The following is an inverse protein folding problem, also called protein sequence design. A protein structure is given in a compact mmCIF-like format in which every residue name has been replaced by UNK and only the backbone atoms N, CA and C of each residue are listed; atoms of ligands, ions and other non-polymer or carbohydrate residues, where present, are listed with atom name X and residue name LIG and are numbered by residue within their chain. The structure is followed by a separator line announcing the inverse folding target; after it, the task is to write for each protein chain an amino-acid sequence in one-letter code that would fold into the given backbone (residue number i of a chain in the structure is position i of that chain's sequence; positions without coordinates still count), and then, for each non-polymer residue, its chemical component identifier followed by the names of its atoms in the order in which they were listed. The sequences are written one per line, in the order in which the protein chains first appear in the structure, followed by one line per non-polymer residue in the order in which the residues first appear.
data_IF_839293425521
#
_entry.id   IF_839293425521
#
_cell.length_a   1.000
_cell.length_b   1.000
_cell.length_c   1.000
_cell.angle_alpha   90.00
_cell.angle_beta   90.00
_cell.angle_gamma   90.00
#
_symmetry.space_group_name_H-M   'P 1'
#
loop_
_entity.id
_entity.type
_entity.pdbx_description
1 polymer ?
#
# COMPACT_ATOMS: atom_id res chain seq x y z
N UNK A 1 -61.74 -47.88 -1.73
CA UNK A 1 -62.45 -47.71 -2.80
C UNK A 1 -62.65 -46.40 -3.45
N UNK A 2 -62.58 -45.72 -4.52
CA UNK A 2 -63.03 -44.12 -4.91
C UNK A 2 -63.95 -43.89 -4.70
N UNK A 3 -64.42 -42.36 -4.86
CA UNK A 3 -65.19 -41.86 -6.70
C UNK A 3 -64.35 -40.58 -6.48
N UNK A 4 -63.87 -40.06 -7.77
CA UNK A 4 -63.77 -38.91 -8.21
C UNK A 4 -64.89 -38.17 -8.59
N UNK A 5 -64.58 -36.83 -8.60
CA UNK A 5 -65.57 -36.17 -9.29
C UNK A 5 -64.93 -35.04 -10.18
N UNK A 6 -64.72 -34.76 -11.32
CA UNK A 6 -64.77 -34.28 -12.74
C UNK A 6 -65.82 -32.98 -12.48
N UNK A 7 -64.98 -31.43 -12.26
CA UNK A 7 -65.90 -30.32 -13.28
C UNK A 7 -65.14 -29.82 -13.88
N UNK A 8 -65.54 -29.64 -15.07
CA UNK A 8 -65.43 -28.82 -16.27
C UNK A 8 -64.70 -27.18 -16.36
N UNK A 9 -63.86 -27.01 -17.01
CA UNK A 9 -63.26 -25.43 -17.62
C UNK A 9 -64.36 -24.42 -17.46
N UNK A 10 -64.13 -23.32 -16.99
CA UNK A 10 -64.16 -22.18 -17.77
C UNK A 10 -63.20 -21.48 -18.17
N UNK A 11 -62.61 -20.94 -19.19
CA UNK A 11 -61.77 -20.01 -19.61
C UNK A 11 -62.40 -18.26 -19.19
N UNK A 12 -61.51 -18.17 -18.41
CA UNK A 12 -61.71 -16.56 -18.08
C UNK A 12 -60.06 -16.47 -19.23
N UNK A 13 -60.05 -15.50 -20.16
CA UNK A 13 -58.66 -14.95 -20.27
C UNK A 13 -58.40 -13.95 -19.53
N UNK A 14 -57.66 -14.58 -18.88
CA UNK A 14 -56.98 -12.77 -18.03
C UNK A 14 -55.50 -12.70 -19.21
N UNK A 15 -56.22 -11.67 -19.33
CA UNK A 15 -55.01 -10.80 -19.90
C UNK A 15 -53.79 -10.43 -19.39
N UNK A 16 -52.94 -11.08 -18.64
CA UNK A 16 -51.27 -10.95 -18.21
C UNK A 16 -51.03 -9.61 -18.77
N UNK A 17 -51.13 -8.70 -18.72
CA UNK A 17 -50.35 -7.53 -18.64
C UNK A 17 -48.98 -7.55 -17.98
N UNK A 18 -48.51 -8.38 -18.76
CA UNK A 18 -46.80 -8.40 -18.39
C UNK A 18 -46.15 -7.18 -18.54
N UNK A 19 -46.19 -6.78 -16.90
CA UNK A 19 -45.07 -5.87 -16.44
C UNK A 19 -43.71 -6.61 -16.94
N UNK A 20 -43.67 -6.11 -18.00
CA UNK A 20 -41.74 -6.43 -17.95
C UNK A 20 -41.19 -5.10 -17.55
N UNK A 21 -41.42 -5.45 -15.53
CA UNK A 21 -39.78 -5.08 -15.37
C UNK A 21 -38.54 -5.70 -15.52
N UNK A 22 -38.51 -4.37 -16.82
CA UNK A 22 -37.19 -4.66 -16.98
C UNK A 22 -36.20 -3.92 -15.96
N UNK A 23 -35.71 -4.52 -15.24
CA UNK A 23 -35.16 -4.12 -13.96
C UNK A 23 -33.28 -4.02 -14.52
N UNK A 24 -33.20 -3.41 -15.34
CA UNK A 24 -32.34 -3.17 -15.90
C UNK A 24 -31.02 -3.15 -14.85
N UNK A 25 -29.96 -4.25 -14.97
CA UNK A 25 -29.07 -4.46 -14.11
C UNK A 25 -28.02 -3.55 -14.19
N UNK A 26 -28.45 -2.92 -12.68
CA UNK A 26 -26.73 -1.73 -12.85
C UNK A 26 -25.64 -2.28 -12.82
N UNK A 27 -24.93 -1.43 -13.84
CA UNK A 27 -23.57 -2.43 -14.51
C UNK A 27 -23.01 -1.83 -13.34
N UNK A 28 -21.85 -2.96 -12.63
CA UNK A 28 -21.15 -2.97 -11.68
C UNK A 28 -19.95 -1.76 -12.45
N UNK A 29 -19.16 -1.02 -11.23
CA UNK A 29 -18.12 -0.31 -11.38
C UNK A 29 -17.26 -1.39 -11.90
N UNK A 30 -15.61 -0.90 -12.67
CA UNK A 30 -14.90 -1.71 -13.19
C UNK A 30 -13.88 -0.85 -13.13
N UNK A 31 -12.43 -1.71 -12.60
CA UNK A 31 -11.16 -1.17 -12.44
C UNK A 31 -10.22 -1.31 -13.57
N UNK A 32 -9.44 -0.84 -13.61
CA UNK A 32 -8.26 -0.63 -14.58
C UNK A 32 -7.05 -0.05 -13.53
N UNK A 33 -5.63 -0.62 -14.00
CA UNK A 33 -4.20 0.00 -13.38
C UNK A 33 -3.41 0.21 -14.43
N UNK A 34 -2.63 1.23 -13.90
CA UNK A 34 -1.54 1.85 -14.60
C UNK A 34 -0.28 1.81 -13.68
N UNK A 35 0.58 0.95 -14.53
CA UNK A 35 2.02 1.55 -13.88
C UNK A 35 3.13 2.43 -14.27
N UNK A 36 3.93 2.91 -13.53
CA UNK A 36 4.88 4.06 -13.63
C UNK A 36 6.20 2.77 -13.76
N UNK A 37 6.97 3.91 -14.29
CA UNK A 37 8.61 3.25 -14.52
C UNK A 37 9.21 2.18 -13.75
N UNK A 38 9.80 0.90 -13.57
CA UNK A 38 10.64 0.61 -12.63
C UNK A 38 11.37 1.21 -12.03
N UNK A 39 11.64 0.91 -10.73
CA UNK A 39 13.05 1.72 -9.94
C UNK A 39 12.93 3.20 -9.25
N UNK A 40 11.24 3.51 -9.77
CA UNK A 40 10.55 4.81 -9.18
C UNK A 40 11.17 5.02 -7.50
N UNK A 41 11.74 6.14 -7.60
CA UNK A 41 12.32 6.15 -5.70
C UNK A 41 13.57 5.42 -5.44
N UNK A 42 13.95 4.34 -6.38
CA UNK A 42 15.10 3.37 -5.43
C UNK A 42 16.30 4.32 -4.81
N UNK A 43 16.45 5.35 -5.75
CA UNK A 43 17.42 6.36 -5.37
C UNK A 43 17.71 6.80 -4.01
N UNK A 44 16.36 7.41 -3.66
CA UNK A 44 16.10 7.70 -2.14
C UNK A 44 15.89 6.38 -1.32
N UNK A 45 15.68 5.41 -1.46
CA UNK A 45 15.63 4.21 -0.73
C UNK A 45 16.57 3.99 -0.65
N UNK A 46 17.40 3.55 -1.28
CA UNK A 46 18.63 3.26 -1.23
C UNK A 46 19.81 4.15 -0.55
N UNK A 47 19.82 5.47 -0.60
CA UNK A 47 20.32 6.54 -0.15
C UNK A 47 19.62 6.41 1.56
N UNK A 48 18.65 6.45 2.04
CA UNK A 48 18.61 5.97 3.05
C UNK A 48 18.88 4.37 4.11
N UNK A 49 19.19 3.63 3.08
CA UNK A 49 19.77 2.31 3.62
C UNK A 49 21.15 2.44 4.01
N UNK A 50 22.05 2.86 2.87
CA UNK A 50 23.42 3.35 3.01
C UNK A 50 23.86 4.20 4.30
N UNK A 51 22.55 4.83 4.76
CA UNK A 51 23.06 5.75 5.37
C UNK A 51 23.00 4.70 7.14
N UNK A 52 21.84 4.19 6.52
CA UNK A 52 22.00 2.91 8.48
C UNK A 52 22.75 1.66 7.63
N UNK A 53 23.92 1.79 6.80
CA UNK A 53 24.90 1.15 6.57
C UNK A 53 24.68 -1.15 6.02
N UNK A 54 23.27 -0.13 5.28
CA UNK A 54 22.58 -0.88 4.59
C UNK A 54 23.36 -1.65 3.28
N UNK A 55 23.09 -2.51 2.44
CA UNK A 55 23.79 -2.50 1.23
C UNK A 55 22.22 -2.09 0.08
N UNK A 56 22.55 -1.33 -0.94
CA UNK A 56 21.53 -1.07 -1.73
C UNK A 56 20.79 -2.38 -2.42
N UNK A 57 19.47 -2.07 -2.64
CA UNK A 57 18.58 -2.69 -3.04
C UNK A 57 18.84 -2.81 -4.69
N UNK A 58 18.49 -4.07 -5.15
CA UNK A 58 18.86 -3.93 -6.20
C UNK A 58 17.26 -4.23 -7.09
N UNK A 59 16.97 -3.83 -8.25
CA UNK A 59 16.35 -3.33 -8.99
C UNK A 59 15.68 -4.67 -9.23
N UNK A 60 14.89 -5.21 -9.11
CA UNK A 60 14.31 -6.68 -9.55
C UNK A 60 14.07 -7.03 -11.19
N UNK A 61 14.39 -7.86 -11.83
CA UNK A 61 14.44 -8.56 -12.69
C UNK A 61 13.16 -8.28 -13.53
N UNK A 62 13.15 -8.00 -14.86
CA UNK A 62 12.15 -8.27 -15.63
C UNK A 62 11.58 -9.99 -15.85
N UNK A 63 10.40 -10.03 -15.57
CA UNK A 63 10.14 -11.87 -15.78
C UNK A 63 10.48 -12.76 -14.04
N UNK A 64 10.77 -12.03 -13.04
CA UNK A 64 11.03 -12.43 -11.73
C UNK A 64 10.07 -12.20 -10.86
N UNK A 65 8.97 -13.44 -11.59
CA UNK A 65 7.76 -13.08 -10.57
C UNK A 65 7.78 -13.17 -8.81
N UNK A 66 8.70 -13.87 -8.87
CA UNK A 66 8.76 -13.82 -7.16
C UNK A 66 9.40 -12.37 -6.32
N UNK A 67 10.11 -11.58 -7.03
CA UNK A 67 10.52 -10.26 -6.93
C UNK A 67 10.11 -9.46 -6.83
N UNK A 68 9.11 -9.65 -8.25
CA UNK A 68 8.53 -8.21 -8.58
C UNK A 68 7.19 -8.04 -8.37
N UNK A 69 6.77 -6.73 -8.51
CA UNK A 69 5.15 -6.50 -8.92
C UNK A 69 4.41 -7.25 -10.11
N UNK A 70 3.32 -7.55 -9.90
CA UNK A 70 2.74 -8.06 -11.21
C UNK A 70 2.55 -6.87 -12.42
N UNK A 71 3.16 -7.45 -13.12
CA UNK A 71 3.79 -7.08 -14.85
C UNK A 71 2.10 -6.44 -15.43
N UNK A 72 1.26 -7.04 -15.32
CA UNK A 72 0.18 -7.05 -16.32
C UNK A 72 -0.90 -5.93 -15.54
N UNK A 73 -0.75 -5.19 -16.53
CA UNK A 73 -1.80 -3.83 -16.47
C UNK A 73 -3.15 -4.58 -16.59
N UNK A 74 -3.97 -5.26 -16.14
CA UNK A 74 -4.92 -5.97 -16.24
C UNK A 74 -6.80 -5.38 -15.77
N UNK A 75 -7.49 -5.53 -16.28
CA UNK A 75 -9.07 -5.08 -15.90
C UNK A 75 -8.92 -6.26 -15.29
N UNK A 76 -9.74 -6.44 -14.19
CA UNK A 76 -10.10 -7.80 -13.12
C UNK A 76 -10.49 -8.87 -14.17
N UNK A 77 -10.23 -9.88 -14.04
CA UNK A 77 -10.71 -10.95 -14.73
C UNK A 77 -12.30 -11.01 -14.48
N UNK A 78 -13.16 -11.81 -15.21
CA UNK A 78 -14.92 -12.00 -15.04
C UNK A 78 -14.63 -12.37 -13.28
N UNK A 79 -16.14 -12.01 -12.74
CA UNK A 79 -16.24 -12.30 -11.65
C UNK A 79 -15.82 -13.58 -10.84
N UNK A 80 -15.14 -13.53 -10.23
CA UNK A 80 -14.54 -14.80 -9.37
C UNK A 80 -12.93 -14.84 -8.89
N UNK A 81 -12.34 -14.29 -9.73
CA UNK A 81 -10.80 -14.26 -9.91
C UNK A 81 -9.72 -13.34 -8.72
N UNK A 82 -9.48 -13.64 -7.63
CA UNK A 82 -8.49 -12.52 -6.92
C UNK A 82 -7.35 -11.95 -7.60
N UNK A 83 -8.26 -10.84 -8.09
CA UNK A 83 -7.47 -10.13 -8.78
C UNK A 83 -6.17 -8.88 -7.60
N UNK A 84 -5.02 -9.54 -7.46
CA UNK A 84 -4.04 -9.16 -6.92
C UNK A 84 -4.06 -7.61 -6.88
N UNK A 85 -4.87 -6.53 -7.44
CA UNK A 85 -4.74 -5.29 -7.32
C UNK A 85 -5.29 -4.84 -6.96
N UNK A 86 -6.92 -5.55 -6.53
CA UNK A 86 -8.10 -5.03 -5.78
C UNK A 86 -7.94 -4.42 -4.45
N UNK A 87 -7.13 -5.43 -3.96
CA UNK A 87 -7.10 -4.83 -2.47
C UNK A 87 -6.46 -3.26 -2.70
N UNK A 88 -5.14 -3.08 -2.91
CA UNK A 88 -4.90 -1.73 -3.27
C UNK A 88 -5.49 -0.76 -4.08
N UNK A 89 -6.55 -0.97 -5.01
CA UNK A 89 -7.30 -0.26 -5.27
C UNK A 89 -8.21 0.08 -4.12
N UNK A 90 -9.12 -0.75 -3.67
CA UNK A 90 -9.88 -0.31 -2.60
C UNK A 90 -9.27 0.14 -1.69
N UNK A 91 -8.38 0.57 -1.64
CA UNK A 91 -7.21 1.20 -0.43
C UNK A 91 -6.77 2.34 -0.70
N UNK A 92 -6.92 2.85 -2.39
CA UNK A 92 -6.63 4.21 -2.93
C UNK A 92 -7.91 4.73 -3.34
N UNK A 93 -9.45 3.70 -3.49
CA UNK A 93 -10.38 4.25 -4.29
C UNK A 93 -11.53 3.97 -3.08
N UNK A 94 -11.37 4.35 -1.55
CA UNK A 94 -12.61 3.98 -1.12
C UNK A 94 -13.88 4.18 -1.52
N UNK A 95 -14.97 3.19 -1.30
CA UNK A 95 -16.34 3.14 -1.68
C UNK A 95 -17.56 3.97 -0.64
N UNK A 96 -16.33 4.28 0.70
CA UNK A 96 -17.48 5.44 1.93
C UNK A 96 -16.46 6.54 1.94
N UNK A 97 -16.47 7.78 2.76
CA UNK A 97 -16.13 8.44 3.13
C UNK A 97 -15.52 8.17 4.46
N UNK A 98 -16.41 6.82 5.43
CA UNK A 98 -16.11 6.41 6.70
C UNK A 98 -14.42 5.68 6.72
N UNK A 99 -14.59 4.92 5.36
CA UNK A 99 -13.16 4.01 4.76
C UNK A 99 -12.24 4.58 5.13
N UNK A 100 -11.98 6.16 4.95
CA UNK A 100 -10.82 7.00 4.82
C UNK A 100 -9.91 6.54 6.69
N UNK A 101 -10.60 6.26 7.08
CA UNK A 101 -10.10 6.43 9.15
C UNK A 101 -9.33 4.93 8.99
N UNK A 102 -9.61 4.18 8.24
CA UNK A 102 -9.77 2.27 8.37
C UNK A 102 -8.83 2.07 6.84
N UNK A 103 -7.39 2.95 6.65
CA UNK A 103 -6.40 2.15 5.89
C UNK A 103 -5.96 0.76 6.40
N UNK A 104 -6.17 -0.44 7.13
CA UNK A 104 -5.97 -1.40 7.63
C UNK A 104 -6.28 -2.16 6.72
N UNK A 105 -5.30 -2.70 6.03
CA UNK A 105 -5.23 -4.57 6.03
C UNK A 105 -5.64 -4.70 4.81
N UNK A 106 -5.77 -4.10 3.76
CA UNK A 106 -5.69 -4.59 2.53
C UNK A 106 -4.84 -5.43 1.86
N UNK A 107 -4.65 -6.54 2.85
CA UNK A 107 -3.59 -7.43 1.61
C UNK A 107 -3.60 -8.04 0.36
N UNK A 108 -3.17 -7.29 0.20
CA UNK A 108 -3.27 -7.61 -1.88
C UNK A 108 -2.26 -9.04 -1.74
N UNK A 109 -2.79 -10.11 -2.32
CA UNK A 109 -2.10 -11.64 -2.52
C UNK A 109 -0.98 -10.91 -3.77
N UNK A 110 0.13 -10.18 -3.27
CA UNK A 110 1.03 -10.18 -4.26
C UNK A 110 2.17 -11.85 -3.69
N UNK A 111 2.66 -11.86 -4.59
CA UNK A 111 4.01 -13.66 -4.39
C UNK A 111 5.10 -12.62 -3.31
N UNK A 112 5.43 -13.65 -2.26
CA UNK A 112 6.55 -13.49 -1.30
C UNK A 112 7.33 -11.89 -1.18
N UNK A 113 7.18 -11.03 -0.65
CA UNK A 113 7.70 -9.87 -0.25
C UNK A 113 7.28 -8.65 1.31
N UNK A 114 7.74 -8.10 1.48
CA UNK A 114 7.51 -6.84 2.17
C UNK A 114 7.59 -5.61 1.76
N UNK A 115 5.92 -4.66 1.96
CA UNK A 115 5.51 -4.01 0.79
C UNK A 115 6.04 -2.51 1.38
N UNK A 116 6.39 -1.89 1.05
CA UNK A 116 6.32 -0.20 1.38
C UNK A 116 5.39 0.31 0.07
N UNK A 117 3.91 1.53 1.04
CA UNK A 117 3.51 2.14 0.50
C UNK A 117 3.08 3.11 0.49
N UNK A 118 2.65 4.18 -0.09
CA UNK A 118 2.31 5.87 0.35
C UNK A 118 1.47 5.87 -1.12
N UNK A 119 0.41 6.43 -0.79
CA UNK A 119 -0.48 7.23 -1.71
C UNK A 119 0.48 8.39 -1.99
N UNK A 120 -0.10 9.15 -3.29
CA UNK A 120 0.39 10.16 -3.75
C UNK A 120 -0.29 10.90 -4.63
N UNK A 121 -0.35 12.44 -4.64
CA UNK A 121 -1.03 13.11 -4.82
C UNK A 121 -0.92 13.33 -6.51
N UNK A 122 0.69 13.90 -6.79
CA UNK A 122 0.46 13.71 -8.38
C UNK A 122 1.74 12.49 -8.75
N UNK A 123 1.34 11.68 -9.28
CA UNK A 123 1.92 10.40 -10.19
C UNK A 123 2.98 10.57 -10.92
N UNK A 124 3.41 12.15 -11.57
CA UNK A 124 4.22 12.40 -12.73
C UNK A 124 5.10 12.84 -11.55
N UNK A 125 5.12 13.65 -10.74
CA UNK A 125 6.25 13.99 -9.89
C UNK A 125 6.22 13.73 -8.43
N UNK A 126 6.78 12.51 -8.73
CA UNK A 126 6.57 12.42 -6.61
C UNK A 126 7.69 12.89 -5.51
N UNK A 127 7.43 13.06 -4.76
CA UNK A 127 8.68 13.45 -3.88
C UNK A 127 9.32 12.35 -3.16
N UNK A 128 9.91 11.87 -3.49
CA UNK A 128 10.78 10.49 -3.03
C UNK A 128 11.27 10.80 -2.05
N UNK A 129 11.77 12.00 -2.00
CA UNK A 129 12.18 12.28 -0.88
C UNK A 129 11.33 12.27 0.85
N UNK A 130 10.38 12.88 0.39
CA UNK A 130 9.15 12.84 1.48
C UNK A 130 8.58 12.20 1.32
N UNK A 131 8.67 10.58 0.72
CA UNK A 131 7.88 9.65 0.89
C UNK A 131 8.97 8.80 2.07
N UNK A 132 10.38 8.71 1.21
CA UNK A 132 11.19 7.85 1.87
C UNK A 132 11.42 8.69 3.40
N UNK A 133 11.17 9.93 3.75
CA UNK A 133 11.02 10.35 4.99
C UNK A 133 9.79 10.36 6.14
N UNK A 134 8.43 9.97 5.48
CA UNK A 134 7.27 9.38 5.95
C UNK A 134 7.56 7.71 6.04
N UNK A 135 7.89 7.22 5.46
CA UNK A 135 8.66 5.84 5.84
C UNK A 135 8.96 5.58 7.43
N UNK A 136 10.25 6.24 7.28
CA UNK A 136 11.44 6.67 8.32
C UNK A 136 10.76 6.95 9.63
N UNK A 137 9.73 7.59 9.53
CA UNK A 137 9.02 8.35 10.60
C UNK A 137 8.21 7.40 11.24
N UNK A 138 7.84 6.25 10.87
CA UNK A 138 7.05 5.05 11.85
C UNK A 138 8.10 4.56 12.72
N UNK A 139 9.27 4.97 12.81
CA UNK A 139 10.72 4.78 13.42
C UNK A 139 9.83 4.95 14.85
N UNK A 140 9.09 6.04 15.47
CA UNK A 140 8.37 6.26 16.31
C UNK A 140 7.15 5.30 17.03
N UNK A 141 6.62 4.25 16.12
CA UNK A 141 5.98 3.34 16.75
C UNK A 141 6.67 2.33 17.09
N UNK A 142 7.93 2.29 17.60
CA UNK A 142 8.72 1.21 17.84
C UNK A 142 9.21 1.45 19.33
N UNK A 143 8.90 0.81 20.17
CA UNK A 143 9.35 0.67 21.69
C UNK A 143 10.77 0.20 21.95
N UNK A 144 11.41 -0.04 21.35
CA UNK A 144 12.67 -0.51 20.67
C UNK A 144 12.97 -1.86 19.54
N UNK A 145 13.39 -2.88 19.33
CA UNK A 145 13.73 -3.74 18.24
C UNK A 145 12.55 -3.97 17.91
N UNK A 146 12.00 -4.15 16.52
CA UNK A 146 10.70 -4.48 16.10
C UNK A 146 10.49 -6.15 16.12
N UNK A 147 9.26 -6.28 17.18
CA UNK A 147 9.33 -7.71 17.10
C UNK A 147 9.09 -8.80 15.63
N UNK A 148 8.60 -10.19 16.23
CA UNK A 148 8.51 -10.91 15.21
C UNK A 148 6.66 -10.64 14.46
N UNK A 149 6.36 -10.86 13.34
CA UNK A 149 5.06 -10.38 12.78
C UNK A 149 4.24 -11.72 13.45
N UNK A 150 3.74 -11.73 14.81
CA UNK A 150 2.11 -12.92 15.00
C UNK A 150 0.94 -12.35 14.68
N UNK A 151 0.19 -13.22 14.81
CA UNK A 151 -1.07 -13.47 14.15
C UNK A 151 -1.87 -12.57 15.62
N UNK A 152 -1.05 -12.12 16.70
CA UNK A 152 -2.03 -11.48 17.78
C UNK A 152 -1.58 -10.31 18.14
N UNK A 153 -0.75 -9.66 17.20
CA UNK A 153 -0.17 -8.50 17.33
C UNK A 153 -0.63 -7.18 16.01
N UNK A 154 -1.38 -6.51 16.27
CA UNK A 154 -1.70 -5.15 15.26
C UNK A 154 -0.77 -4.65 15.09
N UNK A 155 0.67 -5.15 15.43
CA UNK A 155 1.47 -3.46 15.17
C UNK A 155 1.83 -3.53 13.41
N UNK A 156 1.78 -4.91 13.20
CA UNK A 156 1.85 -4.52 11.29
C UNK A 156 0.63 -4.13 10.62
N UNK A 157 -0.57 -3.99 11.33
CA UNK A 157 -1.77 -3.96 10.31
C UNK A 157 -1.57 -2.35 10.14
N UNK A 158 -0.68 -1.61 10.61
CA UNK A 158 -0.11 -0.21 10.67
C UNK A 158 0.64 -0.47 9.18
N UNK A 159 0.13 0.14 8.18
CA UNK A 159 1.13 0.27 6.93
C UNK A 159 2.29 0.88 6.69
N UNK A 160 2.89 2.37 7.52
CA UNK A 160 3.57 2.84 7.83
C UNK A 160 4.67 1.90 8.39
N UNK A 161 4.40 0.85 9.42
CA UNK A 161 5.28 0.11 10.09
C UNK A 161 5.70 -0.55 9.04
N UNK A 162 4.79 -1.46 8.41
CA UNK A 162 5.83 -3.09 7.54
C UNK A 162 6.58 -1.80 6.03
N UNK A 163 5.83 -0.53 6.03
CA UNK A 163 7.08 -0.12 4.93
C UNK A 163 8.41 0.74 5.97
N UNK A 164 8.41 1.11 6.48
CA UNK A 164 9.55 0.83 7.43
C UNK A 164 10.54 -0.35 7.42
N UNK A 165 9.42 -1.38 7.65
CA UNK A 165 10.39 -2.80 7.81
C UNK A 165 11.02 -3.11 6.33
N UNK A 166 10.07 -2.75 5.17
CA UNK A 166 10.44 -3.05 3.74
C UNK A 166 11.79 -2.19 3.37
N UNK A 167 11.60 -0.62 3.80
CA UNK A 167 12.71 0.47 3.40
C UNK A 167 14.19 -0.43 4.18
N UNK A 168 13.84 -1.01 5.03
CA UNK A 168 15.25 -1.18 5.77
C UNK A 168 15.57 -3.32 5.98
N UNK A 169 14.90 -3.79 4.95
CA UNK A 169 15.11 -5.21 4.52
C UNK A 169 16.85 -5.62 4.82
N UNK A 170 16.91 -6.65 5.59
CA UNK A 170 18.16 -6.72 6.11
C UNK A 170 19.10 -7.81 5.31
N UNK A 171 18.32 -7.92 4.15
CA UNK A 171 19.30 -9.20 3.54
C UNK A 171 20.06 -8.91 2.38
N UNK A 172 21.26 -9.28 2.37
CA UNK A 172 22.20 -9.17 2.01
C UNK A 172 22.10 -9.57 0.16
N UNK A 173 21.99 -8.25 -0.39
CA UNK A 173 21.86 -8.15 -2.09
C UNK A 173 20.29 -8.31 -2.17
N UNK A 174 19.18 -7.84 -1.52
CA UNK A 174 17.46 -7.93 -1.41
C UNK A 174 17.41 -6.99 -2.73
N UNK A 175 16.35 -7.55 -3.38
CA UNK A 175 15.90 -6.74 -4.68
C UNK A 175 14.68 -5.84 -4.29
N UNK A 176 15.05 -4.73 -5.01
CA UNK A 176 12.94 -4.09 -4.99
C UNK A 176 12.71 -3.78 -5.86
N UNK A 177 11.50 -3.62 -6.27
CA UNK A 177 10.60 -3.42 -7.26
C UNK A 177 9.69 -2.36 -6.88
N UNK A 178 9.81 -0.76 -7.32
CA UNK A 178 9.26 0.55 -7.12
C UNK A 178 8.69 1.15 -8.30
N UNK A 179 7.36 0.93 -8.20
CA UNK A 179 6.59 1.54 -9.05
C UNK A 179 5.53 2.30 -8.67
N UNK A 180 5.18 3.62 -9.18
CA UNK A 180 3.72 4.29 -9.06
C UNK A 180 2.99 3.48 -9.47
N UNK A 181 1.61 3.52 -8.96
CA UNK A 181 0.39 2.41 -9.20
C UNK A 181 -0.31 3.47 -9.47
N UNK A 182 -1.25 3.38 -10.38
CA UNK A 182 -2.46 4.31 -10.42
C UNK A 182 -3.58 3.32 -10.82
N UNK A 183 -4.45 3.72 -9.75
CA UNK A 183 -6.30 2.98 -9.98
C UNK A 183 -7.22 4.01 -10.22
N UNK A 184 -7.93 3.24 -11.78
CA UNK A 184 -9.30 4.03 -11.91
C UNK A 184 -10.29 2.83 -11.56
N UNK A 185 -11.36 3.58 -11.28
CA UNK A 185 -12.36 3.28 -11.14
C UNK A 185 -13.76 3.68 -11.88
N UNK A 186 -14.10 3.32 -12.54
CA UNK A 186 -15.36 3.69 -13.60
C UNK A 186 -16.69 2.83 -13.58
N UNK A 187 -17.68 4.05 -12.87
CA UNK A 187 -18.61 3.62 -12.55
C UNK A 187 -19.85 3.91 -13.54
N UNK A 188 -20.73 3.36 -14.22
CA UNK A 188 -21.49 3.49 -14.98
C UNK A 188 -22.73 4.73 -14.55
N UNK A 189 -22.86 5.37 -15.53
CA UNK A 189 -24.01 6.15 -15.22
C UNK A 189 -25.47 5.70 -15.19
N UNK A 190 -25.96 5.89 -14.08
CA UNK A 190 -27.44 5.73 -14.10
C UNK A 190 -28.28 5.78 -15.33
N UNK A 191 -28.62 5.20 -15.92
CA UNK A 191 -29.99 5.33 -16.88
C UNK A 191 -30.92 6.55 -16.70
N UNK A 192 -31.13 7.30 -17.09
CA UNK A 192 -33.07 8.42 -16.76
C UNK A 192 -33.85 7.50 -17.10
N UNK A 193 -34.98 7.65 -15.98
CA UNK A 193 -36.23 6.72 -15.88
C UNK A 193 -37.27 7.78 -16.52
N UNK A 194 -36.89 7.27 -17.75
CA UNK A 194 -38.25 8.45 -18.46
C UNK A 194 -37.35 8.46 -20.31
N UNK A 195 -37.88 7.38 -20.89
CA UNK A 195 -38.56 7.42 -22.52
C UNK A 195 -38.03 8.11 -23.61
N UNK A 196 -36.49 8.53 -22.90
CA UNK A 196 -35.55 9.42 -24.30
C UNK A 196 -34.33 9.18 -23.66
N UNK A 197 -33.34 7.90 -24.52
CA UNK A 197 -32.46 7.42 -24.44
C UNK A 197 -31.28 8.36 -24.15
N UNK A 198 -31.19 9.09 -23.26
CA UNK A 198 -29.78 9.35 -22.61
C UNK A 198 -29.11 8.53 -21.82
N UNK A 199 -28.10 7.65 -22.35
CA UNK A 199 -27.86 6.77 -21.71
C UNK A 199 -26.63 8.06 -20.51
N UNK A 200 -26.54 7.62 -19.30
CA UNK A 200 -26.18 9.00 -18.23
C UNK A 200 -24.37 8.25 -18.50
N UNK A 201 -23.44 9.39 -17.94
CA UNK A 201 -22.21 9.27 -18.69
C UNK A 201 -21.30 8.80 -17.35
N UNK A 202 -20.47 7.55 -17.92
CA UNK A 202 -19.51 7.31 -16.87
C UNK A 202 -18.69 8.25 -16.25
N UNK A 203 -18.88 7.98 -15.03
CA UNK A 203 -17.94 8.75 -14.22
C UNK A 203 -16.18 7.73 -13.80
N UNK A 204 -14.91 8.84 -13.82
CA UNK A 204 -13.65 8.13 -13.84
C UNK A 204 -13.60 8.58 -11.99
N UNK A 205 -13.04 7.66 -11.52
CA UNK A 205 -12.21 8.01 -10.26
C UNK A 205 -11.02 7.51 -10.13
N UNK A 206 -9.51 8.18 -9.87
CA UNK A 206 -8.14 7.96 -10.36
C UNK A 206 -7.75 8.45 -8.90
N UNK A 207 -6.76 7.03 -8.22
CA UNK A 207 -5.63 7.67 -7.19
C UNK A 207 -4.68 7.04 -7.35
N UNK A 208 -3.41 7.42 -7.17
CA UNK A 208 -2.30 6.51 -7.00
C UNK A 208 -1.33 6.49 -6.02
N UNK A 209 0.00 5.08 -5.83
CA UNK A 209 0.63 5.18 -5.01
C UNK A 209 1.67 5.29 -5.31
N UNK A 210 2.88 4.93 -4.71
CA UNK A 210 3.84 4.70 -4.73
C UNK A 210 4.35 3.38 -3.70
N UNK A 211 5.04 2.24 -4.87
CA UNK A 211 4.81 0.87 -3.97
C UNK A 211 6.30 0.33 -4.52
N UNK A 212 6.45 -0.12 -3.26
CA UNK A 212 8.15 -0.65 -3.08
C UNK A 212 7.56 -2.03 -2.59
N UNK A 213 7.93 -3.29 -3.41
CA UNK A 213 8.05 -4.70 -2.63
C UNK A 213 9.44 -4.78 -2.67
N UNK A 214 10.33 -5.22 -1.63
CA UNK A 214 11.21 -5.49 -1.19
C UNK A 214 11.43 -7.18 -1.26
N UNK A 215 12.67 -8.18 -1.60
CA UNK A 215 12.54 -9.14 -1.41
C UNK A 215 13.71 -9.81 -0.91
N UNK A 216 13.86 -10.84 -0.60
CA UNK A 216 13.09 -11.57 0.24
C UNK A 216 11.92 -11.12 1.07
N UNK A 217 10.49 -11.74 1.51
CA UNK A 217 10.04 -11.33 2.67
C UNK A 217 10.81 -11.32 3.88
N UNK A 218 10.66 -10.28 4.72
CA UNK A 218 11.51 -9.99 5.92
C UNK A 218 10.34 -10.09 7.43
N UNK A 219 9.23 -9.94 6.53
CA UNK A 219 7.92 -10.00 7.92
C UNK A 219 6.34 -11.06 7.49
N UNK A 220 7.07 -12.11 7.62
CA UNK A 220 6.59 -13.35 7.50
C UNK A 220 6.22 -13.69 8.48
N UNK A 221 4.64 -13.67 8.40
CA UNK A 221 3.78 -14.03 9.77
C UNK A 221 4.43 -15.74 10.03
N UNK A 222 4.33 -15.48 11.61
CA UNK A 222 4.88 -16.67 12.63
C UNK A 222 6.19 -16.79 12.17
N UNK A 223 7.59 -15.77 11.59
CA UNK A 223 8.48 -15.70 11.14
C UNK A 223 9.46 -15.22 12.83
N UNK A 224 10.73 -14.75 12.63
CA UNK A 224 11.47 -14.12 12.30
C UNK A 224 11.40 -12.81 13.29
N UNK A 225 11.72 -11.72 14.10
CA UNK A 225 12.07 -10.76 14.24
C UNK A 225 12.74 -9.88 12.59
N UNK A 226 12.07 -8.62 12.17
CA UNK A 226 12.48 -8.60 10.76
C UNK A 226 14.06 -7.81 10.83
N UNK A 227 14.77 -7.82 12.16
CA UNK A 227 16.12 -7.31 12.30
C UNK A 227 16.90 -8.14 13.36
N UNK A 228 18.13 -7.63 13.33
CA UNK A 228 18.90 -8.24 14.99
C UNK A 228 18.99 -6.45 15.40
N UNK A 229 19.80 -6.88 16.79
CA UNK A 229 20.39 -5.89 17.67
C UNK A 229 21.00 -5.07 17.44
N UNK A 230 22.17 -5.68 16.40
CA UNK A 230 22.95 -4.87 15.35
C UNK A 230 22.43 -3.57 13.87
N UNK A 231 21.74 -4.51 13.73
CA UNK A 231 20.86 -4.05 12.59
C UNK A 231 19.84 -2.58 12.89
N UNK A 232 18.94 -3.22 14.21
CA UNK A 232 18.40 -2.25 14.90
C UNK A 232 19.34 -0.89 15.43
N UNK A 233 20.50 -1.38 15.39
CA UNK A 233 21.09 0.01 16.72
C UNK A 233 21.54 0.76 15.24
N UNK A 234 22.04 0.15 13.87
CA UNK A 234 22.95 1.55 12.96
C UNK A 234 21.45 2.04 12.29
N UNK A 235 19.96 1.19 12.28
CA UNK A 235 19.10 2.04 11.73
C UNK A 235 18.86 3.67 12.84
N UNK A 236 18.37 2.95 14.45
CA UNK A 236 18.50 3.90 15.32
C UNK A 236 19.71 4.72 14.96
N UNK A 237 21.06 4.73 14.98
CA UNK A 237 21.93 5.36 14.73
C UNK A 237 22.15 6.28 13.69
N UNK A 238 21.15 5.82 12.32
CA UNK A 238 20.98 6.62 11.34
C UNK A 238 20.16 7.71 11.65
N UNK A 239 18.86 7.50 12.25
CA UNK A 239 17.55 7.71 12.49
C UNK A 239 17.99 9.18 13.62
N UNK A 240 18.45 8.99 14.72
CA UNK A 240 18.72 9.87 15.69
C UNK A 240 19.70 10.62 15.86
N UNK A 241 20.98 10.12 15.15
CA UNK A 241 22.56 10.57 14.91
C UNK A 241 22.49 11.72 14.17
N UNK A 242 21.22 11.81 12.63
CA UNK A 242 21.59 12.93 12.16
C UNK A 242 20.70 14.47 12.76
N UNK A 243 20.59 14.31 13.88
CA UNK A 243 20.58 15.36 14.76
C UNK A 243 22.30 16.33 15.32
N UNK A 244 22.60 16.94 14.54
CA UNK A 244 23.80 17.87 15.08
C UNK A 244 24.87 17.13 16.27
N UNK A 245 26.04 16.82 15.86
CA UNK A 245 26.76 16.84 16.72
C UNK A 245 27.43 18.23 17.41
N UNK A 246 26.45 18.52 17.80
CA UNK A 246 27.16 19.65 18.97
C UNK A 246 28.09 18.60 19.14
N UNK A 247 29.42 19.11 19.11
CA UNK A 247 30.60 19.08 19.41
C UNK A 247 30.39 19.30 21.08
N UNK A 248 31.15 18.77 22.01
CA UNK A 248 31.12 18.42 23.60
C UNK A 248 31.94 19.89 23.20
N UNK A 249 31.24 21.22 23.76
CA UNK A 249 31.83 22.37 23.84
C UNK A 249 33.15 22.20 24.44
N UNK A 250 34.08 22.62 24.14
CA UNK A 250 35.16 22.48 25.08
C UNK A 250 35.29 24.04 25.92
N UNK A 251 34.98 23.27 27.17
CA UNK A 251 34.97 24.55 28.23
C UNK A 251 36.23 24.51 28.72
N UNK A 252 37.14 26.00 28.20
CA UNK A 252 38.26 26.42 27.73
C UNK A 252 38.10 26.99 29.48
N UNK A 253 39.30 25.79 30.10
CA UNK A 253 39.42 26.56 31.52
C UNK A 253 40.58 27.70 31.24
N UNK A 254 39.96 28.81 31.91
CA UNK A 254 40.70 30.03 31.86
C UNK A 254 41.67 30.33 33.06
N UNK A 255 42.84 29.27 33.73
CA UNK A 255 42.87 29.78 34.52
C UNK A 255 43.89 31.28 34.75
N UNK A 256 43.38 32.39 35.38
CA UNK A 256 44.26 32.98 35.44
C UNK A 256 45.02 33.36 36.79
N UNK A 257 46.51 32.96 36.72
CA UNK A 257 47.24 33.26 38.28
C UNK A 257 47.62 34.37 37.70
N UNK A 258 47.10 35.74 38.79
CA UNK A 258 47.98 37.04 39.04
C UNK A 258 48.70 36.48 40.28
N UNK A 259 49.73 36.09 40.28
CA UNK A 259 51.13 36.05 41.12
C UNK A 259 51.77 37.72 41.09
N UNK A 260 51.63 38.32 42.23
CA UNK A 260 52.27 39.61 42.68
C UNK A 260 53.86 39.47 42.51
N UNK A 261 54.38 40.52 41.82
CA UNK A 261 56.12 40.35 42.18
C UNK A 261 56.69 42.15 41.81
N UNK A 262 56.20 42.54 43.28
CA UNK A 262 57.19 43.69 43.53
C UNK A 262 58.26 43.72 43.75
N UNK A 263 59.38 44.11 42.90
CA UNK A 263 60.94 44.52 42.97
C UNK A 263 61.06 45.64 42.08
#
# INVERSE_FOLDING_TARGET
MAPLNLLTVVSASFLVLAKVNGAVAAQKPTYKVEFGKDGHCLSEVNAARLAAGFSELVQAETGNTEARLPDKATTPPEEGDGWAWMPVCNALIPESAEQKTSRTGATAQFQSGTYAYHPVENPDNVDCKAVVDKWKGAYSNFDGLPPANKEEEDLYDIQENVSFVALYNPTDKATADCRVVTCTKTTPGAEADGGTGRAGQNTETKASALICMTAPDVLVEGGDAPFTEDQWGQIVTALEGSASAVAPGVVGLALAILGLSLL
#
